data_IF_683418349503
#
_entry.id   IF_683418349503
#
_cell.length_a   1.000
_cell.length_b   1.000
_cell.length_c   1.000
_cell.angle_alpha   90.00
_cell.angle_beta   90.00
_cell.angle_gamma   90.00
#
_symmetry.space_group_name_H-M   'P 1'
#
loop_
_entity.id
_entity.type
_entity.pdbx_description
1 polymer ?
#
# COMPACT_ATOMS: atom_id res chain seq x y z
N UNK A 1 -3.82 10.23 20.49
CA UNK A 1 -4.43 8.98 19.52
C UNK A 1 -5.38 8.07 19.81
N UNK A 2 -6.65 8.64 20.19
CA UNK A 2 -8.00 7.86 20.08
C UNK A 2 -8.82 7.76 18.75
N UNK A 3 -9.92 7.01 18.87
CA UNK A 3 -10.94 6.86 17.52
C UNK A 3 -11.25 8.24 17.21
N UNK A 4 -11.71 9.30 18.53
CA UNK A 4 -11.97 10.58 18.12
C UNK A 4 -10.85 11.28 17.31
N UNK A 5 -10.07 11.72 18.17
CA UNK A 5 -8.74 12.24 18.08
C UNK A 5 -8.39 11.57 16.19
N UNK A 6 -8.26 10.54 16.06
CA UNK A 6 -8.67 10.21 14.42
C UNK A 6 -9.27 11.12 13.42
N UNK A 7 -10.56 10.55 13.95
CA UNK A 7 -11.93 11.42 13.03
C UNK A 7 -11.66 12.74 12.94
N UNK A 8 -11.63 13.77 14.27
CA UNK A 8 -11.16 15.35 14.29
C UNK A 8 -10.21 15.59 12.86
N UNK A 9 -8.91 14.90 12.89
CA UNK A 9 -7.77 15.45 12.01
C UNK A 9 -8.30 15.12 10.38
N UNK A 10 -8.89 13.49 10.16
CA UNK A 10 -9.55 13.20 9.36
C UNK A 10 -10.64 14.58 8.81
N UNK A 11 -11.42 15.27 9.61
CA UNK A 11 -12.27 16.38 9.23
C UNK A 11 -11.56 17.29 8.84
N UNK A 12 -10.42 17.63 9.88
CA UNK A 12 -9.42 19.12 9.71
C UNK A 12 -8.94 18.60 8.55
N UNK A 13 -8.46 17.52 8.06
CA UNK A 13 -8.10 17.31 6.66
C UNK A 13 -9.23 17.62 5.23
N UNK A 14 -10.00 16.68 5.03
CA UNK A 14 -11.26 17.02 4.77
C UNK A 14 -11.68 18.76 4.22
N UNK A 15 -11.54 19.44 5.66
CA UNK A 15 -11.85 20.85 5.24
C UNK A 15 -10.83 22.09 4.59
N UNK A 16 -9.43 21.02 4.53
CA UNK A 16 -8.50 21.28 4.06
C UNK A 16 -8.48 21.39 2.56
N UNK A 17 -9.74 20.90 1.96
CA UNK A 17 -9.56 19.91 0.62
C UNK A 17 -8.25 19.24 0.08
N UNK A 18 -7.56 18.52 1.09
CA UNK A 18 -6.64 17.29 1.03
C UNK A 18 -7.38 16.32 0.40
N UNK A 19 -6.46 15.66 -0.40
CA UNK A 19 -6.56 14.19 -1.08
C UNK A 19 -6.23 13.44 0.00
N UNK A 20 -7.29 12.79 0.11
CA UNK A 20 -8.13 11.71 1.30
C UNK A 20 -8.02 10.42 1.08
N UNK A 21 -7.77 9.39 1.21
CA UNK A 21 -7.51 7.58 1.03
C UNK A 21 -8.28 7.53 2.34
N UNK A 22 -9.51 6.90 2.13
CA UNK A 22 -9.68 6.27 3.91
C UNK A 22 -9.23 4.94 3.95
N UNK A 23 -8.31 4.21 4.60
CA UNK A 23 -8.25 2.56 4.01
C UNK A 23 -9.47 1.58 5.67
N UNK A 24 -9.47 2.29 6.53
CA UNK A 24 -10.01 1.82 7.65
C UNK A 24 -8.94 1.09 8.75
N UNK A 25 -9.89 -0.05 9.38
CA UNK A 25 -9.06 -1.07 10.24
C UNK A 25 -8.29 -1.86 8.76
N UNK A 26 -6.86 -1.85 9.10
CA UNK A 26 -5.85 -2.40 8.31
C UNK A 26 -5.17 -2.97 9.49
N UNK A 27 -4.37 -3.96 9.02
CA UNK A 27 -2.82 -4.54 9.78
C UNK A 27 -2.00 -3.92 8.72
N UNK A 28 -0.87 -2.92 9.70
CA UNK A 28 0.17 -1.98 9.76
C UNK A 28 1.38 -2.05 11.11
N UNK A 29 2.47 -2.38 10.09
CA UNK A 29 3.99 -2.25 11.38
C UNK A 29 3.72 -3.63 12.82
N UNK A 30 2.68 -4.58 12.54
CA UNK A 30 2.49 -5.66 13.82
C UNK A 30 1.32 -4.86 14.70
N UNK A 31 0.16 -4.00 14.20
CA UNK A 31 -0.69 -3.63 14.64
C UNK A 31 -1.53 -3.93 13.90
N UNK A 32 -3.01 -4.03 15.02
CA UNK A 32 -4.49 -3.39 13.96
C UNK A 32 -4.91 -2.36 14.15
N UNK A 33 -4.92 -1.62 13.26
CA UNK A 33 -5.19 0.03 13.42
C UNK A 33 -6.12 0.55 12.72
N UNK A 34 -7.12 1.81 13.08
CA UNK A 34 -8.05 2.32 12.14
C UNK A 34 -7.03 3.67 11.44
N UNK A 35 -6.93 3.55 9.81
CA UNK A 35 -6.03 4.61 9.01
C UNK A 35 -6.85 5.35 7.93
N UNK A 36 -6.42 6.23 7.76
CA UNK A 36 -6.49 7.29 6.50
C UNK A 36 -5.18 7.98 6.04
N UNK A 37 -4.67 8.27 4.78
CA UNK A 37 -4.00 9.05 4.18
C UNK A 37 -4.17 10.21 3.69
N UNK A 38 -3.62 11.16 3.98
CA UNK A 38 -3.87 12.42 3.15
C UNK A 38 -2.68 13.08 2.24
N UNK A 39 -3.05 13.30 1.11
CA UNK A 39 -1.62 14.00 0.20
C UNK A 39 -1.91 15.45 0.46
N UNK A 40 -0.60 16.32 0.88
CA UNK A 40 -0.51 17.94 0.66
C UNK A 40 -0.49 17.79 -0.52
N UNK A 41 -0.61 19.75 -0.44
CA UNK A 41 -0.35 20.09 -2.22
C UNK A 41 1.11 20.15 -2.74
N UNK A 42 2.03 19.70 -1.91
CA UNK A 42 3.33 19.46 -2.33
C UNK A 42 3.48 18.07 -2.82
N UNK A 43 2.41 17.18 -2.63
CA UNK A 43 2.24 15.94 -2.97
C UNK A 43 2.89 14.82 -2.22
N UNK A 44 2.89 14.83 -0.78
CA UNK A 44 3.73 14.31 0.60
C UNK A 44 2.19 13.64 0.80
N UNK A 45 2.52 12.46 1.04
CA UNK A 45 1.69 11.61 1.81
C UNK A 45 1.43 11.09 3.07
N UNK A 46 1.22 11.72 3.92
CA UNK A 46 0.85 11.34 5.37
C UNK A 46 0.07 9.83 5.28
N UNK A 47 0.40 9.25 6.76
CA UNK A 47 -0.52 8.22 7.03
C UNK A 47 -0.74 8.75 8.63
N UNK A 48 -2.26 8.45 8.58
CA UNK A 48 -2.84 8.95 10.70
C UNK A 48 -3.15 7.50 10.78
N UNK A 49 -2.82 7.21 12.06
CA UNK A 49 -3.41 5.88 12.47
C UNK A 49 -3.70 6.29 13.76
N UNK A 50 -4.87 5.11 14.34
CA UNK A 50 -4.66 4.51 15.63
C UNK A 50 -5.00 3.31 15.73
N UNK A 51 -4.02 3.53 16.98
CA UNK A 51 -3.50 1.06 16.62
C UNK A 51 -4.88 1.12 17.82
N UNK A 52 -5.51 -0.33 17.53
CA UNK A 52 -6.39 -1.06 18.20
C UNK A 52 -5.53 -2.11 19.18
N UNK A 53 -4.87 -3.08 18.45
CA UNK A 53 -4.36 -3.79 18.89
C UNK A 53 -3.23 -4.39 18.25
N UNK A 54 -1.90 -5.32 19.27
CA UNK A 54 -0.70 -5.45 18.36
C UNK A 54 -1.02 -7.12 17.65
N UNK A 55 0.01 -7.69 16.79
CA UNK A 55 -0.33 -8.58 16.32
C UNK A 55 1.25 -9.40 16.12
N UNK A 56 0.80 -10.66 16.25
CA UNK A 56 2.50 -11.01 16.24
C UNK A 56 3.07 -11.64 14.78
N UNK A 57 2.15 -11.96 14.19
CA UNK A 57 2.66 -11.94 12.46
C UNK A 57 2.48 -10.78 11.57
N UNK A 58 2.70 -10.16 10.49
CA UNK A 58 3.02 -8.81 9.94
C UNK A 58 1.94 -9.49 8.99
N UNK A 59 0.71 -8.74 8.68
CA UNK A 59 -0.33 -8.72 7.49
C UNK A 59 -1.22 -10.32 7.85
N UNK A 60 -1.64 -9.84 9.36
CA UNK A 60 -2.51 -10.99 9.27
C UNK A 60 -4.22 -10.91 8.80
N UNK A 61 -4.42 -11.83 7.95
CA UNK A 61 -5.63 -11.62 7.35
C UNK A 61 -7.05 -11.09 8.36
N UNK A 62 -7.55 -9.74 8.33
CA UNK A 62 -8.69 -9.65 9.10
C UNK A 62 -9.58 -10.58 8.60
N UNK A 63 -10.14 -11.26 9.61
CA UNK A 63 -11.56 -12.59 9.63
C UNK A 63 -12.78 -11.28 8.41
N UNK A 64 -11.87 -11.82 7.58
CA UNK A 64 -13.23 -11.19 6.73
C UNK A 64 -14.57 -11.49 6.54
N UNK A 65 -15.73 -10.78 7.36
CA UNK A 65 -16.97 -10.83 7.07
C UNK A 65 -16.91 -11.76 5.18
N UNK A 66 -17.42 -13.10 5.45
CA UNK A 66 -17.12 -13.57 4.04
C UNK A 66 -17.59 -12.91 2.82
N UNK A 67 -17.25 -12.77 2.29
CA UNK A 67 -18.07 -12.14 1.06
C UNK A 67 -17.07 -11.29 0.29
N UNK A 68 -15.47 -11.88 -0.17
CA UNK A 68 -15.36 -11.59 -1.57
C UNK A 68 -13.63 -12.07 -1.26
N UNK A 69 -13.61 -12.91 -2.02
CA UNK A 69 -12.03 -13.56 -2.35
C UNK A 69 -11.99 -13.22 -3.88
N UNK A 70 -11.11 -12.18 -4.13
CA UNK A 70 -10.35 -12.37 -5.00
C UNK A 70 -8.76 -13.08 -5.69
N UNK A 71 -9.35 -13.96 -6.00
CA UNK A 71 -7.75 -14.91 -5.74
C UNK A 71 -7.38 -13.90 -7.58
N UNK A 72 -5.86 -13.57 -6.87
CA UNK A 72 -4.99 -13.24 -7.80
C UNK A 72 -3.62 -13.13 -7.38
N UNK A 73 -3.21 -14.19 -6.93
CA UNK A 73 -1.57 -15.24 -6.62
C UNK A 73 -1.30 -15.29 -8.04
N UNK A 74 -1.19 -14.21 -9.02
CA UNK A 74 0.17 -14.71 -10.02
C UNK A 74 1.24 -13.59 -9.55
N UNK A 75 1.90 -14.41 -9.00
CA UNK A 75 3.66 -13.79 -8.67
C UNK A 75 4.65 -13.71 -9.80
N UNK A 76 4.44 -12.33 -10.32
CA UNK A 76 6.08 -12.34 -11.14
C UNK A 76 6.64 -11.21 -9.34
N UNK A 77 7.38 -11.87 -8.59
CA UNK A 77 8.11 -11.62 -7.75
C UNK A 77 8.83 -9.89 -8.70
N UNK A 78 9.11 -8.82 -8.37
CA UNK A 78 9.43 -7.78 -8.57
C UNK A 78 11.39 -7.84 -8.57
N UNK A 79 11.55 -8.65 -8.53
CA UNK A 79 13.24 -8.97 -8.07
C UNK A 79 13.53 -10.74 -9.01
N UNK A 80 12.84 -10.58 -9.79
CA UNK A 80 12.83 -12.05 -10.82
C UNK A 80 13.80 -11.12 -12.19
N UNK A 81 14.93 -10.95 -11.47
CA UNK A 81 15.76 -10.95 -13.37
C UNK A 81 14.58 -11.38 -14.36
N UNK A 82 14.68 -10.75 -15.73
CA UNK A 82 14.26 -11.47 -17.27
C UNK A 82 15.07 -12.57 -17.23
N UNK A 83 14.80 -13.45 -17.58
CA UNK A 83 15.56 -14.58 -17.99
C UNK A 83 16.01 -14.05 -19.35
N UNK A 84 17.31 -14.04 -19.29
CA UNK A 84 18.24 -13.69 -20.23
C UNK A 84 18.51 -14.12 -21.29
N UNK A 85 17.08 -13.86 -22.47
CA UNK A 85 17.49 -14.47 -23.60
C UNK A 85 19.04 -14.14 -24.09
N UNK A 86 19.61 -15.40 -24.41
CA UNK A 86 20.97 -15.14 -25.17
C UNK A 86 20.98 -14.98 -26.28
N UNK A 87 21.29 -13.14 -26.23
CA UNK A 87 21.73 -12.72 -27.27
C UNK A 87 23.02 -13.49 -28.24
N UNK A 88 22.31 -14.27 -29.51
CA UNK A 88 22.97 -14.93 -30.28
C UNK A 88 24.29 -13.42 -30.96
N UNK A 89 25.02 -13.48 -30.65
CA UNK A 89 26.00 -12.63 -31.46
C UNK A 89 26.40 -13.41 -32.62
N UNK A 90 26.43 -12.50 -33.52
CA UNK A 90 27.40 -11.99 -35.13
C UNK A 90 26.99 -12.21 -36.37
N UNK A 91 27.59 -11.52 -37.35
CA UNK A 91 28.59 -10.22 -36.96
C UNK A 91 28.34 -8.96 -38.08
N UNK A 92 28.81 -8.05 -37.95
CA UNK A 92 29.04 -6.55 -38.64
C UNK A 92 29.60 -7.04 -40.06
N UNK A 93 28.62 -7.04 -41.32
CA UNK A 93 29.60 -5.96 -42.42
C UNK A 93 29.25 -4.73 -42.46
N UNK A 94 30.11 -4.16 -42.56
CA UNK A 94 30.07 -2.87 -42.91
C UNK A 94 29.79 -2.27 -44.05
N UNK A 95 29.65 -0.93 -44.51
CA UNK A 95 29.34 -0.43 -45.70
C UNK A 95 28.23 0.25 -46.62
N UNK A 96 28.04 1.18 -46.58
CA UNK A 96 27.45 2.44 -47.61
C UNK A 96 26.10 2.63 -47.22
#
# INVERSE_FOLDING_TARGET
>A
GSAEELAGLKDNAARADMALLDEGETTCCYARSDKYWVTDPQGVAWEQFHTLDSIPVFSEATPAKAGARSAAQSGAACCAAPAATAAQAAPAKACC
#
